data_IF_571596218173
#
_entry.id   IF_571596218173
#
_cell.length_a   1.000
_cell.length_b   1.000
_cell.length_c   1.000
_cell.angle_alpha   90.00
_cell.angle_beta   90.00
_cell.angle_gamma   90.00
#
_symmetry.space_group_name_H-M   'P 1'
#
loop_
_entity.id
_entity.type
_entity.pdbx_description
1 polymer ?
#
# COMPACT_ATOMS: atom_id res chain seq x y z
N UNK A 1 -13.94 -8.97 -0.06
CA UNK A 1 -12.72 -8.36 0.26
C UNK A 1 -11.59 -9.27 1.25
N UNK A 2 -11.88 -9.64 2.26
CA UNK A 2 -10.88 -9.87 3.44
C UNK A 2 -11.07 -11.70 2.75
N UNK A 3 -12.31 -12.11 2.85
CA UNK A 3 -12.79 -13.20 2.38
C UNK A 3 -12.06 -13.51 1.10
N UNK A 4 -11.90 -12.78 0.14
CA UNK A 4 -11.58 -13.42 -1.35
C UNK A 4 -9.91 -13.34 -1.09
N UNK A 5 -8.70 -12.87 -0.15
CA UNK A 5 -7.64 -13.36 0.17
C UNK A 5 -7.49 -14.41 1.13
N UNK A 6 -8.93 -15.04 1.77
CA UNK A 6 -8.37 -16.62 2.18
C UNK A 6 -9.21 -17.32 1.51
N UNK A 7 -9.47 -17.09 0.38
CA UNK A 7 -9.49 -18.42 -0.73
C UNK A 7 -8.70 -18.05 -1.88
N UNK A 8 -7.28 -17.25 -1.56
CA UNK A 8 -5.98 -17.62 -2.65
C UNK A 8 -6.45 -16.82 -3.93
N UNK A 9 -7.63 -16.33 -4.08
CA UNK A 9 -8.01 -15.14 -5.01
C UNK A 9 -6.78 -14.18 -5.36
N UNK A 10 -5.92 -13.68 -4.05
CA UNK A 10 -5.40 -12.49 -4.44
C UNK A 10 -4.12 -12.76 -3.10
N UNK A 11 -3.15 -12.39 -3.44
CA UNK A 11 -2.40 -12.11 -2.64
C UNK A 11 -2.21 -10.65 -1.76
N UNK A 12 -2.26 -10.88 -0.42
CA UNK A 12 -2.18 -9.26 -0.13
C UNK A 12 -0.84 -9.15 0.34
N UNK A 13 -0.44 -7.77 0.15
CA UNK A 13 1.37 -7.22 0.13
C UNK A 13 1.32 -5.43 0.63
N UNK A 14 1.89 -5.70 1.20
CA UNK A 14 2.07 -4.70 2.63
C UNK A 14 3.34 -3.89 2.30
N UNK A 15 3.55 -2.48 2.25
CA UNK A 15 4.94 -1.74 2.05
C UNK A 15 5.29 -1.38 3.61
N UNK A 16 6.99 -1.37 3.61
CA UNK A 16 7.56 -0.70 4.82
C UNK A 16 6.90 0.70 5.15
N UNK A 17 6.53 1.32 3.89
CA UNK A 17 6.00 2.30 4.81
C UNK A 17 4.38 2.44 5.27
N UNK A 18 3.47 1.62 4.85
CA UNK A 18 2.32 0.80 5.39
C UNK A 18 2.75 0.58 6.66
N UNK A 19 3.53 -0.12 7.14
CA UNK A 19 3.94 -1.25 8.39
C UNK A 19 4.85 0.25 9.77
N UNK A 20 5.21 0.99 8.95
CA UNK A 20 5.88 2.40 10.16
C UNK A 20 4.29 3.35 9.82
N UNK A 21 3.45 3.66 8.86
CA UNK A 21 2.19 4.44 9.23
C UNK A 21 1.27 3.41 10.61
N UNK A 22 1.55 1.81 10.69
CA UNK A 22 0.64 1.35 11.01
C UNK A 22 0.99 1.19 12.61
N UNK A 23 2.13 1.11 12.91
CA UNK A 23 2.97 1.23 14.01
C UNK A 23 2.36 2.05 14.56
N UNK A 24 1.91 2.90 14.77
CA UNK A 24 1.27 4.40 15.47
C UNK A 24 0.25 4.40 15.56
N UNK A 25 -0.59 3.04 15.22
CA UNK A 25 -2.27 2.70 14.82
C UNK A 25 -2.27 2.35 16.20
N UNK A 26 -3.83 2.75 16.85
CA UNK A 26 -4.72 1.98 17.38
C UNK A 26 -4.38 0.05 17.58
N UNK A 27 -4.55 -0.72 18.55
CA UNK A 27 -4.44 -1.96 18.52
C UNK A 27 -5.15 -2.70 17.55
N UNK A 28 -6.10 -2.28 17.24
CA UNK A 28 -7.30 -3.15 16.56
C UNK A 28 -6.84 -2.72 14.84
N UNK A 29 -6.24 -1.90 14.56
CA UNK A 29 -5.76 -1.90 13.04
C UNK A 29 -4.28 -2.91 12.88
N UNK A 30 -3.14 -2.41 14.25
CA UNK A 30 -2.16 -3.43 14.57
C UNK A 30 -2.36 -4.73 14.12
N UNK A 31 -3.42 -5.45 14.67
CA UNK A 31 -4.06 -6.28 14.86
C UNK A 31 -4.41 -7.09 13.45
N UNK A 32 -5.51 -6.39 12.68
CA UNK A 32 -5.64 -6.37 10.97
C UNK A 32 -4.39 -6.57 10.14
N UNK A 33 -2.96 -5.85 10.55
CA UNK A 33 -1.90 -6.18 9.81
C UNK A 33 -1.22 -7.65 10.25
N UNK A 34 -1.09 -7.56 11.23
CA UNK A 34 -0.17 -9.04 12.05
C UNK A 34 -0.85 -9.83 11.54
N UNK A 35 -2.81 -9.99 11.65
CA UNK A 35 -2.86 -10.93 10.78
C UNK A 35 -3.07 -11.30 9.27
N UNK A 36 -3.15 -9.96 8.44
CA UNK A 36 -2.57 -10.23 6.47
C UNK A 36 -0.92 -11.00 6.72
N UNK A 37 -0.24 -10.03 8.11
CA UNK A 37 1.32 -10.52 7.77
C UNK A 37 1.16 -12.36 8.00
N UNK A 38 0.53 -12.68 9.42
CA UNK A 38 0.62 -14.54 9.20
C UNK A 38 -0.10 -15.29 7.97
N UNK A 39 -1.14 -14.19 6.91
CA UNK A 39 -1.06 -15.17 6.17
C UNK A 39 -0.39 -14.96 4.76
N UNK A 40 -0.35 -15.57 3.49
CA UNK A 40 0.46 -15.00 2.20
C UNK A 40 1.14 -14.01 2.03
N UNK A 41 1.05 -13.20 2.87
CA UNK A 41 1.60 -11.46 2.37
C UNK A 41 2.72 -11.44 1.91
N UNK A 42 3.22 -10.51 0.56
CA UNK A 42 4.46 -10.18 0.41
C UNK A 42 4.82 -8.87 1.84
N UNK A 43 5.67 -8.38 1.59
CA UNK A 43 6.26 -7.00 1.86
C UNK A 43 7.39 -6.16 0.89
N UNK A 44 6.86 -5.21 0.37
CA UNK A 44 7.43 -4.12 -0.48
C UNK A 44 8.33 -2.95 0.26
N UNK A 45 9.80 -3.42 -0.29
CA UNK A 45 10.94 -2.40 0.14
C UNK A 45 10.42 -1.75 -0.93
N UNK A 46 10.53 -0.26 0.13
CA UNK A 46 11.21 0.98 -1.13
C UNK A 46 12.43 0.92 -2.02
N UNK A 47 11.88 1.74 -3.27
CA UNK A 47 13.04 1.87 -4.10
C UNK A 47 13.56 2.84 -4.14
N UNK A 48 14.79 3.13 -4.81
CA UNK A 48 15.38 4.52 -5.17
C UNK A 48 13.88 5.12 -6.34
N UNK A 49 13.94 4.39 -6.91
CA UNK A 49 12.94 4.71 -8.35
C UNK A 49 11.12 4.93 -7.30
N UNK A 50 10.92 4.29 -6.52
CA UNK A 50 9.66 4.29 -6.06
C UNK A 50 10.03 5.78 -4.95
N UNK A 51 10.88 6.24 -4.47
CA UNK A 51 11.19 7.21 -3.86
C UNK A 51 10.96 9.06 -5.05
N UNK A 52 11.81 8.69 -5.94
CA UNK A 52 11.84 9.72 -6.61
C UNK A 52 10.84 9.95 -7.97
N UNK A 53 9.92 9.01 -7.96
CA UNK A 53 8.76 8.95 -8.27
C UNK A 53 7.83 10.46 -8.20
N UNK A 54 7.52 10.09 -6.51
CA UNK A 54 6.81 11.67 -6.01
C UNK A 54 7.30 12.77 -6.22
N UNK A 55 8.82 13.15 -5.78
CA UNK A 55 9.46 14.29 -6.32
C UNK A 55 9.41 14.95 -7.76
N UNK A 56 9.31 13.92 -8.69
CA UNK A 56 9.14 13.98 -10.34
C UNK A 56 7.53 14.60 -10.03
N UNK A 57 6.37 14.24 -9.58
CA UNK A 57 5.44 14.66 -9.28
C UNK A 57 5.24 16.28 -8.81
N UNK A 58 5.81 16.44 -7.78
CA UNK A 58 5.44 17.72 -6.91
C UNK A 58 6.12 18.63 -8.10
N UNK A 59 7.93 18.46 -8.32
CA UNK A 59 8.55 19.19 -9.58
C UNK A 59 7.64 19.47 -10.43
N UNK A 60 7.14 18.64 -11.23
CA UNK A 60 5.91 18.96 -12.38
C UNK A 60 4.79 19.73 -11.61
N UNK A 61 4.37 20.18 -10.73
CA UNK A 61 3.67 21.11 -10.42
C UNK A 61 1.87 20.01 -10.20
N UNK A 62 1.97 18.66 -10.87
CA UNK A 62 1.01 17.56 -10.58
C UNK A 62 0.37 17.39 -9.49
N UNK A 63 1.00 17.37 -8.44
CA UNK A 63 0.85 17.22 -6.67
C UNK A 63 1.11 18.00 -6.19
N UNK A 64 0.25 18.85 -5.17
CA UNK A 64 0.79 19.42 -4.26
C UNK A 64 1.44 18.42 -2.82
N UNK A 65 2.62 18.99 -2.01
CA UNK A 65 3.25 18.68 -1.13
C UNK A 65 2.21 17.81 -0.38
N UNK A 66 1.22 18.42 -0.05
CA UNK A 66 0.13 17.77 0.66
C UNK A 66 -0.28 16.25 0.55
N UNK A 67 -0.15 16.03 -0.92
CA UNK A 67 0.25 14.57 -1.27
C UNK A 67 1.05 13.88 -1.35
N UNK A 68 2.04 14.12 -1.37
CA UNK A 68 3.75 13.49 -1.27
C UNK A 68 3.95 11.89 -0.04
N UNK A 69 2.96 11.70 0.49
CA UNK A 69 2.46 10.55 1.20
C UNK A 69 2.11 9.49 0.18
N UNK A 70 0.60 9.85 0.15
CA UNK A 70 0.01 9.00 -1.07
C UNK A 70 0.93 8.88 -2.39
N UNK A 71 1.47 9.58 -2.89
CA UNK A 71 2.43 9.84 -4.12
C UNK A 71 2.87 8.38 -3.68
N UNK A 72 3.73 8.62 -2.71
CA UNK A 72 4.57 7.55 -2.45
C UNK A 72 4.24 6.39 -2.12
N UNK A 73 3.10 5.74 -1.96
CA UNK A 73 2.29 4.57 -2.07
C UNK A 73 1.91 4.56 -3.29
N UNK A 74 1.57 5.06 -4.13
CA UNK A 74 1.22 5.09 -5.24
C UNK A 74 2.07 4.74 -6.15
N UNK A 75 3.97 5.18 -5.89
CA UNK A 75 5.13 4.85 -6.78
C UNK A 75 5.55 3.77 -6.25
N UNK A 76 5.08 3.42 -5.12
CA UNK A 76 6.07 2.21 -4.39
C UNK A 76 5.12 0.82 -5.24
N UNK A 77 3.47 1.23 -5.49
CA UNK A 77 3.26 0.14 -6.23
C UNK A 77 3.00 0.28 -7.44
N UNK A 78 3.23 1.68 -8.15
CA UNK A 78 3.34 0.89 -9.47
C UNK A 78 4.80 0.45 -9.67
N UNK A 79 5.69 1.02 -9.14
CA UNK A 79 7.39 0.13 -9.08
C UNK A 79 7.25 -1.12 -8.99
N UNK A 80 6.22 -1.45 -8.49
CA UNK A 80 6.44 -3.29 -7.81
C UNK A 80 5.12 -4.16 -8.64
N UNK A 81 4.51 -3.48 -9.71
CA UNK A 81 3.86 -4.00 -10.55
C UNK A 81 2.61 -4.49 -10.03
N UNK A 82 2.12 -3.97 -8.73
CA UNK A 82 0.95 -4.04 -7.85
C UNK A 82 -0.28 -3.76 -9.01
N UNK A 83 -1.47 -4.97 -8.95
CA UNK A 83 -2.59 -5.01 -9.82
C UNK A 83 -3.87 -4.04 -9.32
N UNK A 84 -3.65 -3.70 -7.77
CA UNK A 84 -4.86 -2.99 -7.02
C UNK A 84 -4.05 -2.38 -6.17
N UNK A 85 -4.32 -1.11 -5.49
CA UNK A 85 -4.73 -0.38 -4.38
C UNK A 85 -5.62 -0.33 -3.59
N UNK A 86 -5.49 -0.74 -2.44
CA UNK A 86 -6.78 -0.92 -1.59
C UNK A 86 -6.38 0.15 -0.54
N UNK A 87 -6.88 1.17 0.02
CA UNK A 87 -7.15 2.47 1.03
C UNK A 87 -8.45 2.38 2.01
N UNK A 88 -8.29 2.08 2.91
CA UNK A 88 -9.36 2.15 4.41
C UNK A 88 -9.69 3.44 3.92
N UNK A 89 -9.62 4.51 3.65
CA UNK A 89 -10.07 6.17 4.06
C UNK A 89 -10.73 6.59 2.49
N UNK A 90 -12.33 6.53 2.59
CA UNK A 90 -12.63 7.34 0.91
C UNK A 90 -13.29 9.16 1.50
N UNK A 91 -12.49 9.42 2.27
CA UNK A 91 -13.38 10.86 2.28
C UNK A 91 -12.41 11.67 1.54
N UNK A 92 -11.17 11.54 1.83
CA UNK A 92 -10.02 12.11 1.23
C UNK A 92 -9.06 11.78 1.37
N UNK A 93 -8.01 11.27 0.38
CA UNK A 93 -6.50 10.95 0.33
C UNK A 93 -5.61 11.58 1.50
N UNK A 94 -6.25 10.86 2.80
CA UNK A 94 -5.66 10.85 3.96
C UNK A 94 -6.02 9.45 4.63
N UNK A 95 -4.69 8.85 5.24
CA UNK A 95 -4.71 8.00 7.06
C UNK A 95 -4.79 6.88 6.42
N UNK A 96 -3.75 6.01 6.03
CA UNK A 96 -3.42 4.55 6.28
C UNK A 96 -3.77 3.66 5.16
N UNK A 97 -2.86 3.85 3.70
CA UNK A 97 -2.91 3.08 2.69
C UNK A 97 -2.34 1.55 3.33
N UNK A 98 -3.22 0.85 3.49
CA UNK A 98 -3.25 -0.79 3.01
C UNK A 98 -2.99 -0.85 1.65
N UNK A 99 -2.07 -0.79 1.21
CA UNK A 99 -1.89 -1.89 -0.12
C UNK A 99 -2.57 -3.71 -0.05
N UNK A 100 -3.52 -3.46 -0.46
CA UNK A 100 -3.74 -5.35 -0.71
C UNK A 100 -3.76 -5.36 -2.32
N UNK A 101 -2.64 -6.58 -2.39
CA UNK A 101 -2.30 -6.89 -4.02
C UNK A 101 -2.96 -7.63 -4.34
N UNK A 102 -3.07 -7.90 -5.67
CA UNK A 102 -3.85 -8.92 -6.11
C UNK A 102 -3.42 -9.48 -7.50
N UNK A 103 -2.93 -10.40 -7.04
CA UNK A 103 -1.87 -11.10 -8.07
C UNK A 103 -3.05 -12.05 -8.22
N UNK A 104 -3.53 -12.28 -10.08
CA UNK A 104 -4.60 -13.04 -10.47
C UNK A 104 -3.66 -14.04 -11.16
N UNK A 105 -4.00 -15.12 -10.08
CA UNK A 105 -3.48 -16.60 -10.55
C UNK A 105 -4.13 -17.14 -11.68
N UNK A 106 -3.79 -16.94 -13.26
CA UNK A 106 -4.48 -17.08 -14.23
C UNK A 106 -3.02 -17.86 -14.77
N UNK A 107 -2.76 -18.97 -14.55
CA UNK A 107 -1.91 -20.12 -15.79
C UNK A 107 -2.55 -21.43 -15.01
#
# INVERSE_FOLDING_TARGET
MIQDFKVGLYIPVVSELTEAEISNAPEQIQDVLIDLLKSNCEVLVETEESIALPQKYLNAGILSNTFEGDARHVSIATTSNVDMIVSWNFKHLVHKIVAVQVCNTQI
#
